data_IF_284443943122
#
_entry.id   IF_284443943122
#
_cell.length_a   1.000
_cell.length_b   1.000
_cell.length_c   1.000
_cell.angle_alpha   90.00
_cell.angle_beta   90.00
_cell.angle_gamma   90.00
#
_symmetry.space_group_name_H-M   'P 1'
#
loop_
_entity.id
_entity.type
_entity.pdbx_description
1 polymer ?
#
# COMPACT_ATOMS: atom_id res chain seq x y z
N UNK A 1 17.47 -24.81 -21.23
CA UNK A 1 17.55 -24.01 -20.08
C UNK A 1 16.42 -23.50 -19.80
N UNK A 2 16.08 -23.15 -18.53
CA UNK A 2 14.77 -23.13 -17.78
C UNK A 2 14.11 -21.71 -18.51
N UNK A 3 13.28 -21.06 -18.79
CA UNK A 3 13.29 -19.57 -18.60
C UNK A 3 12.52 -19.25 -18.28
N UNK A 4 12.66 -18.68 -17.30
CA UNK A 4 12.34 -17.33 -16.07
C UNK A 4 12.28 -15.68 -16.14
N UNK A 5 10.88 -15.25 -16.02
CA UNK A 5 10.77 -13.94 -15.97
C UNK A 5 10.42 -13.11 -14.70
N UNK A 6 11.45 -12.24 -14.42
CA UNK A 6 10.94 -11.86 -12.89
C UNK A 6 9.89 -10.06 -12.94
N UNK A 7 9.29 -9.89 -12.25
CA UNK A 7 8.29 -9.01 -12.00
C UNK A 7 8.45 -8.43 -10.81
N UNK A 8 8.35 -7.28 -10.88
CA UNK A 8 8.61 -6.37 -8.91
C UNK A 8 7.84 -5.54 -9.19
N UNK A 9 6.75 -5.22 -7.83
CA UNK A 9 5.78 -4.17 -7.60
C UNK A 9 6.57 -3.48 -6.36
N UNK A 10 6.07 -2.11 -6.21
CA UNK A 10 6.64 -1.06 -5.08
C UNK A 10 5.49 -1.37 -4.35
N UNK A 11 5.88 -1.35 -2.68
CA UNK A 11 4.91 -1.28 -1.57
C UNK A 11 4.22 -0.07 -1.34
N UNK A 12 3.29 0.34 -1.08
CA UNK A 12 2.94 1.74 -1.04
C UNK A 12 2.31 2.34 1.09
N UNK A 13 3.08 3.56 0.93
CA UNK A 13 2.44 4.63 2.46
C UNK A 13 1.07 5.18 1.14
N UNK A 14 0.18 6.33 2.20
CA UNK A 14 -0.55 7.15 1.39
C UNK A 14 -0.26 8.01 2.48
N UNK A 15 0.30 9.53 2.20
CA UNK A 15 0.77 10.55 2.84
C UNK A 15 -0.40 11.62 2.98
N UNK A 16 -1.35 11.75 2.04
CA UNK A 16 -2.70 12.45 2.48
C UNK A 16 -2.91 12.30 1.42
N UNK A 17 -4.51 12.95 1.70
CA UNK A 17 -5.84 12.10 0.98
C UNK A 17 -7.10 11.10 1.34
N UNK A 18 -6.18 10.25 2.64
CA UNK A 18 -7.02 9.59 3.05
C UNK A 18 -8.56 9.96 3.00
N UNK A 19 -9.61 8.85 2.60
CA UNK A 19 -10.93 8.56 2.67
C UNK A 19 -11.19 9.59 1.10
N UNK A 20 -10.96 10.68 1.12
CA UNK A 20 -11.29 11.43 0.22
C UNK A 20 -10.84 11.50 -1.29
N UNK A 21 -10.01 10.75 -1.51
CA UNK A 21 -9.21 10.17 -2.71
C UNK A 21 -9.99 9.44 -3.21
N UNK A 22 -11.15 8.77 -2.61
CA UNK A 22 -11.90 7.93 -2.92
C UNK A 22 -13.40 8.69 -3.91
N UNK A 23 -13.60 10.06 -3.08
CA UNK A 23 -14.48 10.95 -4.04
C UNK A 23 -13.38 12.30 -4.94
N UNK A 24 -12.18 11.80 -5.59
CA UNK A 24 -11.34 12.45 -6.29
C UNK A 24 -10.69 13.48 -6.25
N UNK A 25 -10.30 13.78 -4.76
CA UNK A 25 -9.66 14.61 -4.03
C UNK A 25 -8.02 14.38 -4.39
N UNK A 26 -6.99 15.10 -4.76
CA UNK A 26 -5.76 14.89 -4.62
C UNK A 26 -5.24 14.50 -3.26
N UNK A 27 -3.92 13.05 -4.04
CA UNK A 27 -3.75 12.57 -2.18
C UNK A 27 -2.39 12.32 -2.75
N UNK A 28 -0.98 12.46 -1.97
CA UNK A 28 0.17 12.42 -2.19
C UNK A 28 1.00 10.62 -1.82
N UNK A 29 0.56 9.87 -2.66
CA UNK A 29 0.84 8.78 -2.21
C UNK A 29 2.59 8.32 -2.50
N UNK A 30 2.84 7.34 -1.73
CA UNK A 30 4.22 7.17 -1.34
C UNK A 30 4.60 5.85 -1.77
N UNK A 31 5.47 5.45 -2.72
CA UNK A 31 5.96 4.17 -3.58
C UNK A 31 6.96 3.79 -2.40
N UNK A 32 7.05 2.47 -1.86
CA UNK A 32 8.34 2.15 -1.09
C UNK A 32 9.42 1.54 -2.27
N UNK A 33 10.63 1.30 -1.35
CA UNK A 33 11.67 0.77 -1.66
C UNK A 33 11.65 -0.86 -1.33
N UNK A 34 10.60 -1.20 -0.94
CA UNK A 34 10.51 -2.66 -0.47
C UNK A 34 8.73 -2.60 -1.48
N UNK A 35 8.86 -3.89 -1.54
CA UNK A 35 7.36 -4.48 -2.04
C UNK A 35 7.45 -6.00 -2.42
N UNK A 36 7.24 -6.12 -3.18
CA UNK A 36 7.14 -7.82 -4.03
C UNK A 36 7.55 -7.79 -4.94
N UNK A 37 8.18 -9.17 -5.34
CA UNK A 37 8.48 -9.73 -6.52
C UNK A 37 8.14 -10.97 -6.76
N UNK A 38 7.53 -11.44 -8.20
CA UNK A 38 7.61 -12.57 -8.71
C UNK A 38 7.86 -13.14 -9.77
N UNK A 39 8.61 -14.19 -9.31
CA UNK A 39 9.48 -14.98 -10.71
C UNK A 39 8.07 -15.84 -11.20
N UNK A 40 7.77 -15.82 -12.55
CA UNK A 40 7.67 -16.93 -13.18
C UNK A 40 8.54 -17.70 -14.10
N UNK A 41 8.44 -19.02 -14.02
CA UNK A 41 9.18 -20.53 -14.60
C UNK A 41 8.38 -21.55 -15.04
N UNK A 42 8.69 -22.20 -16.32
CA UNK A 42 8.39 -23.64 -16.24
C UNK A 42 9.33 -24.36 -15.19
N UNK A 43 8.79 -25.00 -15.16
CA UNK A 43 9.30 -27.09 -14.76
C UNK A 43 8.63 -28.01 -15.40
N UNK A 44 9.53 -28.94 -15.56
CA UNK A 44 9.34 -30.08 -16.42
C UNK A 44 8.61 -31.06 -15.45
N UNK A 45 7.64 -31.47 -16.10
CA UNK A 45 6.62 -32.68 -15.61
C UNK A 45 5.80 -32.28 -14.69
N UNK A 46 5.34 -31.55 -14.55
CA UNK A 46 3.77 -31.15 -13.37
C UNK A 46 2.61 -30.81 -14.57
N UNK A 47 1.16 -31.69 -14.24
CA UNK A 47 0.03 -31.42 -15.14
C UNK A 47 -0.10 -30.13 -14.62
N UNK A 48 -0.01 -29.23 -13.38
CA UNK A 48 -0.47 -28.81 -12.38
C UNK A 48 0.22 -27.24 -12.29
N UNK A 49 -0.29 -25.92 -11.90
CA UNK A 49 0.38 -24.83 -12.01
C UNK A 49 0.50 -24.79 -10.19
N UNK A 50 2.13 -24.39 -9.92
CA UNK A 50 2.40 -24.82 -8.65
C UNK A 50 2.51 -22.87 -8.39
N UNK A 51 2.46 -22.84 -6.96
CA UNK A 51 2.47 -21.31 -6.40
C UNK A 51 3.28 -21.65 -5.16
N UNK A 52 3.88 -20.65 -4.69
CA UNK A 52 5.08 -20.71 -3.82
C UNK A 52 4.82 -18.57 -3.27
N UNK A 53 4.69 -18.99 -1.99
CA UNK A 53 5.25 -17.52 -1.32
C UNK A 53 6.05 -17.42 -0.23
N UNK A 54 6.78 -16.50 -0.36
CA UNK A 54 8.25 -16.37 0.13
C UNK A 54 8.07 -15.48 0.98
N UNK A 55 8.85 -15.06 2.35
CA UNK A 55 9.17 -14.05 2.82
C UNK A 55 10.51 -14.58 3.41
N UNK A 56 11.90 -13.68 3.64
CA UNK A 56 12.71 -14.06 4.17
C UNK A 56 12.55 -15.53 3.63
N UNK A 57 13.75 -16.45 4.13
CA UNK A 57 13.93 -17.95 4.28
C UNK A 57 12.45 -18.74 4.69
N UNK A 58 11.59 -18.14 4.87
CA UNK A 58 10.04 -19.00 4.81
C UNK A 58 9.26 -19.02 4.17
N UNK A 59 8.69 -19.95 3.72
CA UNK A 59 7.41 -20.04 2.93
C UNK A 59 6.48 -20.38 3.87
N UNK A 60 5.59 -18.69 3.41
CA UNK A 60 4.16 -18.58 4.26
C UNK A 60 3.10 -19.27 3.63
N UNK A 61 2.92 -19.65 2.19
CA UNK A 61 1.84 -20.15 1.50
C UNK A 61 2.52 -21.13 -0.01
N UNK A 62 1.42 -21.95 0.32
CA UNK A 62 2.01 -22.55 -1.07
C UNK A 62 0.10 -23.09 -1.74
N UNK A 63 0.25 -23.03 -2.87
CA UNK A 63 -1.10 -23.83 -3.69
C UNK A 63 -0.74 -24.59 -4.74
N UNK A 64 -1.85 -25.59 -5.48
CA UNK A 64 -1.14 -26.39 -6.71
C UNK A 64 -2.76 -25.94 -7.35
N UNK A 65 -2.79 -25.47 -8.45
CA UNK A 65 -3.90 -25.51 -9.24
C UNK A 65 -3.98 -26.03 -10.59
N UNK A 66 -5.31 -26.82 -11.20
CA UNK A 66 -5.46 -27.36 -12.61
C UNK A 66 -5.43 -25.97 -13.52
N UNK A 67 -4.69 -26.44 -14.49
CA UNK A 67 -4.41 -25.52 -15.62
C UNK A 67 -5.68 -24.89 -16.22
N UNK A 68 -6.77 -25.89 -16.38
CA UNK A 68 -7.87 -25.64 -17.45
C UNK A 68 -8.54 -24.89 -16.70
N UNK A 69 -8.95 -24.95 -15.27
CA UNK A 69 -10.31 -24.63 -14.43
C UNK A 69 -9.85 -24.03 -13.28
N UNK A 70 -8.44 -23.45 -13.45
CA UNK A 70 -7.74 -22.65 -11.83
C UNK A 70 -8.47 -23.78 -10.55
N UNK A 71 -9.10 -24.54 -10.19
CA UNK A 71 -9.50 -25.51 -9.18
C UNK A 71 -8.39 -25.53 -8.29
N UNK A 72 -8.80 -25.03 -7.05
CA UNK A 72 -7.57 -25.65 -5.91
C UNK A 72 -7.40 -27.29 -5.96
N UNK A 73 -6.15 -27.81 -6.20
CA UNK A 73 -5.62 -29.22 -5.51
C UNK A 73 -5.48 -29.99 -4.88
N UNK A 74 -4.03 -28.65 -4.32
CA UNK A 74 -3.48 -28.46 -2.74
C UNK A 74 -3.37 -26.99 -2.55
N UNK A 75 -3.57 -27.02 -0.98
CA UNK A 75 -3.47 -25.37 -0.67
C UNK A 75 -3.04 -25.21 0.47
N UNK A 76 -2.19 -24.09 1.32
CA UNK A 76 -1.77 -24.36 2.91
C UNK A 76 -2.56 -23.19 3.72
N UNK A 77 -4.03 -22.66 2.92
CA UNK A 77 -4.49 -21.74 3.09
C UNK A 77 -5.49 -21.60 2.11
N UNK A 78 -6.91 -21.54 2.55
CA UNK A 78 -8.30 -22.01 1.61
C UNK A 78 -8.29 -20.59 1.30
N UNK A 79 -8.67 -19.88 2.07
CA UNK A 79 -9.05 -18.14 1.71
C UNK A 79 -7.86 -17.58 0.54
N UNK A 80 -6.70 -17.99 1.04
CA UNK A 80 -5.64 -17.24 0.03
C UNK A 80 -5.98 -18.25 -1.86
N UNK A 81 -5.93 -18.87 -1.56
CA UNK A 81 -5.98 -20.21 -2.87
C UNK A 81 -7.62 -19.62 -3.58
N UNK A 82 -8.75 -19.24 -2.75
CA UNK A 82 -9.72 -18.79 -3.32
C UNK A 82 -9.62 -17.74 -3.77
N UNK A 83 -8.77 -16.78 -3.26
CA UNK A 83 -8.87 -15.16 -4.20
C UNK A 83 -8.07 -15.55 -5.52
N UNK A 84 -6.85 -15.97 -5.13
CA UNK A 84 -5.59 -16.55 -6.37
C UNK A 84 -6.73 -17.32 -7.24
N UNK A 85 -7.02 -18.28 -7.13
CA UNK A 85 -8.49 -18.64 -8.29
C UNK A 85 -9.35 -17.71 -8.78
N UNK A 86 -9.46 -16.88 -8.29
CA UNK A 86 -10.55 -15.84 -8.29
C UNK A 86 -10.02 -14.61 -9.11
N UNK A 87 -8.47 -14.59 -9.11
CA UNK A 87 -7.16 -13.64 -9.81
C UNK A 87 -7.56 -14.36 -11.33
N UNK A 88 -7.24 -15.53 -11.31
CA UNK A 88 -7.31 -15.80 -13.19
C UNK A 88 -8.57 -16.58 -13.75
N UNK A 89 -9.42 -16.41 -12.71
CA UNK A 89 -10.56 -16.72 -13.87
C UNK A 89 -11.08 -14.66 -14.23
N UNK A 90 -10.32 -13.98 -13.31
CA UNK A 90 -11.23 -12.61 -13.81
C UNK A 90 -9.79 -12.22 -14.96
N UNK A 91 -8.71 -12.95 -14.96
CA UNK A 91 -7.68 -12.23 -15.76
C UNK A 91 -8.32 -12.99 -17.71
N UNK A 92 -8.67 -14.46 -17.19
CA UNK A 92 -9.28 -15.35 -18.25
C UNK A 92 -10.78 -14.32 -18.48
N UNK A 93 -11.34 -13.72 -17.77
CA UNK A 93 -12.66 -12.75 -18.39
C UNK A 93 -12.09 -12.01 -19.00
N UNK A 94 -10.96 -11.04 -18.74
CA UNK A 94 -10.82 -9.77 -19.49
C UNK A 94 -9.27 -10.10 -20.49
N UNK A 95 -9.41 -11.25 -20.48
CA UNK A 95 -8.32 -12.06 -21.97
C UNK A 95 -9.05 -12.76 -22.34
N UNK A 96 -10.07 -13.29 -22.70
CA UNK A 96 -9.81 -14.68 -23.24
C UNK A 96 -9.48 -16.10 -24.14
N UNK A 97 -8.32 -15.06 -24.48
CA UNK A 97 -6.95 -15.94 -24.71
C UNK A 97 -6.14 -16.25 -24.27
N UNK A 98 -5.72 -15.44 -22.52
CA UNK A 98 -5.30 -16.29 -21.89
C UNK A 98 -5.25 -17.41 -22.01
N UNK A 99 -3.94 -18.11 -21.56
CA UNK A 99 -3.87 -19.52 -21.07
C UNK A 99 -3.04 -19.38 -20.32
N UNK A 100 -3.22 -20.72 -19.38
CA UNK A 100 -2.13 -20.68 -18.13
C UNK A 100 -1.54 -22.03 -18.63
N UNK A 101 -0.42 -22.01 -18.97
CA UNK A 101 0.51 -23.43 -19.68
C UNK A 101 0.37 -24.34 -17.95
N UNK A 102 0.22 -26.26 -18.12
CA UNK A 102 0.73 -26.55 -17.07
C UNK A 102 2.44 -26.90 -16.93
N UNK A 103 2.68 -26.70 -16.07
CA UNK A 103 4.47 -26.53 -15.72
C UNK A 103 4.55 -25.21 -15.43
N UNK A 104 3.74 -24.09 -15.45
CA UNK A 104 3.78 -22.79 -14.87
C UNK A 104 4.09 -22.82 -13.52
N UNK A 105 5.21 -22.36 -12.98
CA UNK A 105 5.43 -21.94 -11.58
C UNK A 105 5.74 -20.39 -11.08
N UNK A 106 4.78 -19.91 -10.17
CA UNK A 106 4.41 -18.65 -9.75
C UNK A 106 5.48 -18.78 -8.31
N UNK A 107 6.70 -18.08 -8.56
CA UNK A 107 7.36 -17.65 -6.66
C UNK A 107 7.09 -16.34 -6.68
N UNK A 108 6.36 -16.19 -5.60
CA UNK A 108 6.76 -14.50 -5.18
C UNK A 108 7.29 -14.16 -3.74
N UNK A 109 7.64 -13.17 -3.71
CA UNK A 109 8.81 -12.77 -2.89
C UNK A 109 8.42 -11.53 -2.16
N UNK A 110 7.93 -11.82 -0.89
CA UNK A 110 8.05 -10.18 0.04
C UNK A 110 9.15 -9.44 0.64
N UNK A 111 9.61 -8.26 0.45
CA UNK A 111 10.52 -8.06 0.68
C UNK A 111 10.32 -7.09 2.04
N UNK A 112 9.07 -7.27 2.56
CA UNK A 112 8.98 -6.83 3.84
C UNK A 112 7.89 -7.26 4.81
N UNK A 113 7.48 -7.67 6.42
CA UNK A 113 7.03 -8.21 6.66
C UNK A 113 5.43 -7.99 6.46
N UNK A 114 4.60 -8.90 6.52
CA UNK A 114 3.41 -9.30 5.65
C UNK A 114 2.57 -8.39 6.46
N UNK A 115 2.63 -7.90 7.99
CA UNK A 115 1.41 -7.44 8.81
C UNK A 115 1.92 -5.98 8.75
N UNK A 116 2.98 -5.29 7.81
CA UNK A 116 2.84 -3.97 7.76
C UNK A 116 2.15 -3.31 7.43
N UNK A 117 1.28 -4.18 6.59
CA UNK A 117 -0.02 -3.37 5.53
C UNK A 117 0.54 -2.63 4.29
N UNK A 118 1.80 -2.39 3.97
CA UNK A 118 2.46 -2.07 2.67
C UNK A 118 1.74 -2.33 1.16
N UNK A 119 0.63 -3.22 1.37
CA UNK A 119 -0.12 -3.26 0.33
C UNK A 119 0.52 -4.81 -0.22
N UNK A 120 0.74 -5.87 0.19
CA UNK A 120 0.53 -6.90 -0.47
C UNK A 120 -0.41 -7.44 -1.26
N UNK A 121 -1.41 -7.39 -1.40
CA UNK A 121 -2.56 -7.53 -2.46
C UNK A 121 -2.36 -6.65 -3.71
N UNK A 122 -2.11 -5.43 -3.64
CA UNK A 122 -2.00 -4.18 -4.50
C UNK A 122 -0.47 -4.50 -5.12
N UNK A 123 0.58 -5.27 -4.58
CA UNK A 123 1.48 -5.39 -5.35
C UNK A 123 1.30 -6.70 -5.84
N UNK A 124 0.49 -7.67 -5.63
CA UNK A 124 -0.36 -8.85 -6.15
C UNK A 124 -0.31 -8.59 -7.54
N UNK A 125 -1.76 -7.42 -7.36
CA UNK A 125 -2.25 -7.45 -8.76
C UNK A 125 -1.75 -6.75 -9.39
N UNK A 126 -0.72 -5.89 -9.45
CA UNK A 126 0.59 -5.06 -10.17
C UNK A 126 1.50 -6.76 -10.81
N UNK A 127 1.48 -7.29 -10.29
CA UNK A 127 2.60 -8.40 -10.48
C UNK A 127 1.61 -9.66 -11.49
N UNK A 128 0.71 -9.79 -11.37
CA UNK A 128 -0.29 -10.69 -12.34
C UNK A 128 -0.57 -10.04 -13.29
N UNK A 129 -1.07 -8.55 -13.47
CA UNK A 129 -0.87 -7.66 -14.16
C UNK A 129 0.06 -7.51 -15.25
N UNK A 130 1.10 -7.40 -14.86
CA UNK A 130 2.24 -7.20 -15.80
C UNK A 130 2.53 -8.41 -16.20
N UNK A 131 2.61 -9.48 -15.72
CA UNK A 131 2.82 -10.94 -16.26
C UNK A 131 1.46 -11.00 -17.50
N UNK A 132 0.49 -11.24 -16.89
CA UNK A 132 -0.86 -11.43 -17.79
C UNK A 132 -0.97 -10.68 -18.99
N UNK A 133 -0.44 -9.24 -18.95
CA UNK A 133 -0.72 -8.02 -19.92
C UNK A 133 -2.13 -7.46 -19.82
N UNK A 134 -2.26 -7.69 -18.58
CA UNK A 134 -4.48 -6.68 -18.05
C UNK A 134 -4.23 -5.97 -17.14
N UNK A 135 -5.08 -4.80 -17.67
CA UNK A 135 -5.36 -3.76 -16.58
C UNK A 135 -5.80 -3.59 -15.13
N UNK A 136 -4.17 -3.31 -14.83
CA UNK A 136 -4.19 -4.09 -13.32
C UNK A 136 -5.30 -2.84 -12.88
N UNK A 137 -6.05 -1.91 -12.98
CA UNK A 137 -6.97 -1.40 -12.06
C UNK A 137 -8.46 -2.15 -12.52
N UNK A 138 -8.75 -2.31 -13.81
CA UNK A 138 -9.65 -3.18 -14.41
C UNK A 138 -10.13 -4.16 -13.43
N UNK A 139 -8.47 -5.13 -12.86
CA UNK A 139 -8.14 -6.42 -12.21
C UNK A 139 -8.32 -6.03 -10.58
N UNK A 140 -8.12 -5.27 -10.30
CA UNK A 140 -8.18 -4.41 -8.65
C UNK A 140 -9.96 -4.22 -8.42
N UNK A 141 -10.13 -3.44 -9.63
CA UNK A 141 -11.83 -3.28 -9.09
C UNK A 141 -12.86 -4.04 -9.34
N UNK A 142 -12.76 -5.72 -9.78
CA UNK A 142 -12.78 -6.58 -10.13
C UNK A 142 -13.03 -7.42 -8.67
N UNK A 143 -12.08 -7.29 -7.81
CA UNK A 143 -11.03 -8.23 -6.80
C UNK A 143 -11.23 -7.49 -5.38
N UNK A 144 -11.12 -6.59 -5.68
CA UNK A 144 -10.85 -5.45 -4.10
C UNK A 144 -11.57 -3.99 -4.21
N UNK A 145 -12.16 -4.03 -4.97
CA UNK A 145 -12.98 -2.25 -5.10
C UNK A 145 -12.18 -1.39 -4.40
N UNK A 146 -10.94 -1.40 -4.52
CA UNK A 146 -9.88 -0.04 -4.04
C UNK A 146 -10.23 0.84 -4.63
N UNK A 147 -9.38 2.25 -4.07
CA UNK A 147 -8.90 3.60 -4.52
C UNK A 147 -8.52 3.79 -5.85
N UNK A 148 -7.16 2.52 -6.18
CA UNK A 148 -6.41 2.15 -7.23
C UNK A 148 -5.08 3.62 -6.65
N UNK A 149 -5.09 3.95 -5.92
CA UNK A 149 -3.62 4.78 -5.41
C UNK A 149 -2.30 3.70 -5.60
N UNK A 150 -2.98 2.57 -4.88
CA UNK A 150 -1.98 1.77 -4.39
C UNK A 150 -1.34 0.93 -5.98
N UNK A 151 -2.45 0.57 -6.70
CA UNK A 151 -1.94 0.24 -7.92
C UNK A 151 -0.92 1.08 -8.67
N UNK A 152 -0.98 2.41 -8.53
CA UNK A 152 -0.40 3.57 -8.66
C UNK A 152 1.39 3.66 -8.46
N UNK A 153 0.85 3.65 -7.46
CA UNK A 153 2.39 3.18 -6.48
C UNK A 153 3.16 2.09 -7.06
N UNK A 154 2.52 1.02 -7.18
CA UNK A 154 3.05 -0.62 -7.64
C UNK A 154 4.06 -0.35 -8.60
N UNK A 155 3.69 0.44 -9.60
CA UNK A 155 5.07 0.74 -10.44
C UNK A 155 5.52 1.88 -10.98
N UNK A 156 5.15 3.22 -9.82
CA UNK A 156 5.71 4.23 -9.97
C UNK A 156 7.21 4.48 -9.61
N UNK A 157 8.02 5.16 -9.87
CA UNK A 157 9.80 5.55 -9.93
C UNK A 157 9.97 6.64 -8.68
N UNK A 158 8.95 6.93 -7.89
CA UNK A 158 9.31 7.88 -6.38
C UNK A 158 7.91 8.51 -6.16
N UNK A 159 7.54 9.36 -5.86
CA UNK A 159 6.35 10.08 -5.23
C UNK A 159 5.16 10.48 -6.07
N UNK A 160 3.89 10.40 -5.91
CA UNK A 160 3.13 11.32 -7.37
C UNK A 160 1.76 11.33 -6.37
N UNK A 161 1.37 12.48 -7.47
CA UNK A 161 0.03 12.97 -6.82
C UNK A 161 -1.02 12.07 -7.89
N UNK A 162 -1.83 11.18 -6.57
CA UNK A 162 -3.20 10.62 -7.64
C UNK A 162 -4.61 11.53 -7.19
N UNK A 163 -5.10 10.65 -8.19
CA UNK A 163 -7.09 11.06 -7.86
C UNK A 163 -7.39 10.64 -8.93
N UNK A 164 -8.27 9.78 -8.30
CA UNK A 164 -9.54 8.53 -8.69
C UNK A 164 -9.88 9.15 -9.94
N UNK A 165 -9.47 8.49 -10.92
CA UNK A 165 -10.26 8.75 -12.42
C UNK A 165 -9.23 9.96 -13.36
N UNK A 166 -8.25 10.65 -12.32
CA UNK A 166 -7.52 11.65 -13.30
C UNK A 166 -5.96 10.75 -13.58
N UNK A 167 -4.74 11.79 -14.28
CA UNK A 167 -3.69 11.59 -14.75
C UNK A 167 -2.94 11.13 -13.46
N UNK A 168 -2.20 9.92 -13.13
CA UNK A 168 -1.33 9.98 -12.39
C UNK A 168 0.05 10.91 -12.67
N UNK A 169 -0.03 12.44 -11.39
CA UNK A 169 1.63 13.34 -11.56
C UNK A 169 2.56 12.55 -10.68
N UNK A 170 3.80 13.05 -11.60
CA UNK A 170 4.91 12.82 -10.93
C UNK A 170 4.70 13.43 -9.69
N UNK A 171 5.81 13.56 -8.75
CA UNK A 171 5.72 15.14 -7.47
C UNK A 171 7.45 14.49 -7.08
N UNK A 172 8.07 15.38 -6.63
CA UNK A 172 9.39 15.32 -5.79
C UNK A 172 9.25 16.00 -4.59
N UNK A 173 9.30 15.56 -3.60
CA UNK A 173 9.00 15.54 -2.15
C UNK A 173 10.70 16.12 -1.16
N UNK A 174 11.20 17.17 -1.84
CA UNK A 174 12.40 17.83 -1.57
C UNK A 174 12.34 18.53 -0.20
N UNK A 175 11.62 17.51 1.47
CA UNK A 175 12.13 18.29 2.60
C UNK A 175 13.13 18.76 3.17
N UNK A 176 13.73 19.46 3.47
CA UNK A 176 15.05 19.39 4.14
C UNK A 176 15.27 18.82 5.25
N UNK A 177 13.83 19.00 6.18
CA UNK A 177 13.92 18.12 7.42
C UNK A 177 13.55 16.54 7.55
N UNK A 178 13.89 16.19 5.90
CA UNK A 178 13.40 14.61 5.74
C UNK A 178 14.29 13.52 6.42
N UNK A 179 14.81 14.11 7.64
CA UNK A 179 16.08 13.15 8.25
C UNK A 179 15.02 13.55 9.46
N UNK A 180 14.46 14.14 9.99
CA UNK A 180 13.81 13.95 11.32
C UNK A 180 12.08 13.96 11.25
N UNK A 181 11.97 12.99 9.72
CA UNK A 181 10.78 12.42 9.50
C UNK A 181 10.89 10.93 9.93
N UNK A 182 10.30 10.49 10.74
CA UNK A 182 10.04 8.64 11.13
C UNK A 182 8.43 7.92 11.07
N UNK A 183 9.07 7.05 10.42
CA UNK A 183 7.71 6.09 10.48
C UNK A 183 7.61 4.84 11.59
N UNK A 184 6.53 4.77 12.26
CA UNK A 184 6.36 4.00 12.82
C UNK A 184 5.15 2.74 12.60
N UNK A 185 5.26 2.00 13.09
CA UNK A 185 4.30 0.88 13.07
C UNK A 185 3.27 0.62 14.08
N UNK A 186 2.31 0.88 14.20
CA UNK A 186 1.05 1.12 15.05
C UNK A 186 1.22 -0.78 15.87
N UNK A 187 1.47 -1.83 15.27
CA UNK A 187 1.38 -2.68 16.03
C UNK A 187 -0.02 -3.48 14.81
N UNK A 188 -0.57 -2.92 14.40
CA UNK A 188 -2.39 -2.88 14.45
C UNK A 188 -2.70 -3.03 12.92
N UNK A 189 -2.51 -4.03 12.28
CA UNK A 189 -2.71 -4.12 11.38
C UNK A 189 -4.48 -4.05 10.72
N UNK A 190 -4.63 -3.01 10.29
CA UNK A 190 -6.34 -2.64 10.51
C UNK A 190 -7.03 -3.44 8.78
N UNK A 191 -7.74 -3.61 8.98
CA UNK A 191 -8.55 -4.24 7.66
C UNK A 191 -9.37 -2.74 6.77
N UNK A 192 -8.60 -2.38 6.00
CA UNK A 192 -8.87 -1.15 4.95
C UNK A 192 -10.56 -1.19 4.04
N UNK A 193 -10.74 -2.60 4.55
CA UNK A 193 -11.88 -2.40 3.62
C UNK A 193 -12.92 -2.72 4.01
N UNK A 194 -13.06 -2.68 5.38
CA UNK A 194 -14.50 -2.87 6.36
C UNK A 194 -14.53 -1.04 6.37
N UNK A 195 -13.56 -0.40 7.18
CA UNK A 195 -13.60 1.11 7.19
C UNK A 195 -13.63 1.71 6.31
N UNK A 196 -13.13 1.44 4.99
CA UNK A 196 -13.46 2.66 3.72
C UNK A 196 -15.42 1.74 3.01
N UNK A 197 -15.17 0.85 3.13
CA UNK A 197 -17.08 0.31 2.89
C UNK A 197 -17.78 1.16 3.86
N UNK A 198 -17.68 1.65 4.82
CA UNK A 198 -18.27 1.94 6.12
C UNK A 198 -18.61 3.47 5.29
N UNK A 199 -17.55 3.90 5.37
CA UNK A 199 -17.49 4.95 4.11
C UNK A 199 -18.18 5.85 3.48
N UNK A 200 -18.14 4.70 2.42
CA UNK A 200 -18.87 4.96 1.26
C UNK A 200 -20.26 4.93 1.15
N UNK A 201 -20.30 4.26 2.53
CA UNK A 201 -22.25 4.04 2.58
C UNK A 201 -22.87 5.34 3.08
N UNK A 202 -22.16 5.96 3.86
CA UNK A 202 -22.55 6.61 4.92
C UNK A 202 -22.70 8.40 4.68
N UNK A 203 -21.74 8.71 3.75
CA UNK A 203 -21.17 10.03 3.80
C UNK A 203 -21.28 10.51 2.25
N UNK A 204 -21.93 11.71 2.18
CA UNK A 204 -22.15 12.70 1.16
C UNK A 204 -20.81 13.32 1.33
N UNK A 205 -19.68 13.17 0.90
CA UNK A 205 -18.42 14.56 0.59
C UNK A 205 -18.95 15.66 -0.08
N UNK A 206 -19.08 17.03 0.86
CA UNK A 206 -18.73 18.36 -0.04
C UNK A 206 -17.70 18.39 -0.90
N UNK A 207 -18.10 18.82 -2.19
CA UNK A 207 -16.88 19.35 -2.99
C UNK A 207 -15.88 20.47 -2.30
N UNK A 208 -16.16 21.60 -1.08
CA UNK A 208 -15.74 22.20 -0.50
C UNK A 208 -14.37 21.55 0.47
N UNK A 209 -14.57 19.86 0.84
CA UNK A 209 -13.99 19.38 1.57
C UNK A 209 -12.78 18.63 0.65
N UNK A 210 -13.54 18.23 -0.83
CA UNK A 210 -12.39 17.63 -1.65
C UNK A 210 -11.40 18.51 -1.65
N UNK A 211 -11.99 20.14 -2.60
CA UNK A 211 -10.97 20.89 -2.68
C UNK A 211 -9.94 21.48 -1.87
N UNK A 212 -10.26 21.17 -0.63
CA UNK A 212 -10.04 21.40 0.72
C UNK A 212 -8.31 20.32 1.06
N UNK A 213 -8.94 19.64 1.18
CA UNK A 213 -7.64 17.78 0.88
C UNK A 213 -6.88 18.31 -0.25
N UNK A 214 -7.33 18.32 -1.29
CA UNK A 214 -6.66 18.96 -2.40
C UNK A 214 -5.58 19.93 -2.13
N UNK A 215 -5.92 20.83 -1.84
CA UNK A 215 -4.82 22.42 -1.77
C UNK A 215 -4.06 21.41 -0.40
N UNK A 216 -4.61 20.97 0.50
CA UNK A 216 -3.58 20.79 1.75
C UNK A 216 -2.33 19.65 0.96
N UNK A 217 -2.87 18.21 0.11
CA UNK A 217 -1.80 17.51 -0.35
C UNK A 217 -0.90 18.37 -1.25
N UNK A 218 -1.48 20.01 -1.68
CA UNK A 218 -0.38 20.54 -2.72
C UNK A 218 0.37 21.25 -1.91
N UNK A 219 0.01 21.73 -0.94
CA UNK A 219 1.15 22.46 0.48
C UNK A 219 2.21 21.89 1.09
N UNK A 220 1.64 20.04 1.34
CA UNK A 220 2.12 19.07 1.56
C UNK A 220 3.60 18.86 0.84
N UNK A 221 3.09 18.81 -0.27
CA UNK A 221 4.18 18.20 -1.17
C UNK A 221 5.64 19.50 -1.92
N UNK A 222 5.08 20.60 -1.11
CA UNK A 222 6.17 22.05 -1.59
C UNK A 222 6.61 22.61 -0.26
N UNK A 223 5.83 21.73 0.76
CA UNK A 223 6.56 22.86 2.17
C UNK A 223 8.18 22.55 2.42
N UNK A 224 8.81 23.48 2.79
CA UNK A 224 10.31 23.55 3.01
C UNK A 224 10.48 23.75 4.64
N UNK A 225 9.68 24.23 5.67
CA UNK A 225 9.74 24.26 6.28
C UNK A 225 9.53 23.40 7.54
N UNK A 226 9.97 22.65 8.44
CA UNK A 226 9.27 21.83 9.62
C UNK A 226 8.15 22.14 10.38
N UNK A 227 8.04 23.75 10.40
CA UNK A 227 7.16 23.85 11.69
C UNK A 227 5.99 24.04 10.73
N UNK A 228 6.35 24.35 9.55
CA UNK A 228 4.92 24.58 8.53
C UNK A 228 4.18 22.63 8.32
N UNK A 229 5.24 21.71 8.08
CA UNK A 229 4.52 20.87 7.35
C UNK A 229 4.04 20.55 8.77
N UNK A 230 4.58 20.61 10.36
CA UNK A 230 3.83 20.18 11.41
C UNK A 230 2.42 20.66 11.54
N UNK A 231 2.31 21.90 11.35
CA UNK A 231 0.94 22.81 11.36
C UNK A 231 -0.17 21.82 10.20
N UNK A 232 0.58 21.70 8.91
CA UNK A 232 -0.17 20.77 7.58
C UNK A 232 -0.67 19.45 8.53
N UNK A 233 0.50 18.61 9.03
CA UNK A 233 -0.10 17.69 9.86
C UNK A 233 -1.45 17.91 10.46
N UNK A 234 -1.21 18.61 11.87
CA UNK A 234 -2.55 19.13 12.63
C UNK A 234 -3.56 19.81 12.15
N UNK A 235 -3.97 20.06 10.60
CA UNK A 235 -4.94 20.62 9.87
C UNK A 235 -5.21 19.35 9.37
N UNK A 236 -4.51 18.54 8.52
CA UNK A 236 -5.07 17.48 8.03
C UNK A 236 -5.17 16.21 9.05
N UNK A 237 -4.76 16.05 10.01
CA UNK A 237 -5.53 14.76 11.26
C UNK A 237 -6.69 15.73 11.46
N UNK A 238 -7.13 16.80 11.74
CA UNK A 238 -8.26 17.17 12.53
C UNK A 238 -9.04 17.71 11.28
N UNK A 239 -9.18 17.54 9.98
CA UNK A 239 -10.08 17.64 8.64
C UNK A 239 -10.15 16.34 8.91
N UNK A 240 -9.50 15.16 8.67
CA UNK A 240 -9.94 13.82 8.26
C UNK A 240 -10.57 13.13 9.86
N UNK A 241 -10.03 13.51 11.10
CA UNK A 241 -10.41 13.24 12.16
C UNK A 241 -12.00 13.63 12.50
N UNK A 242 -12.15 14.89 11.91
CA UNK A 242 -13.78 15.54 11.83
C UNK A 242 -14.77 14.77 10.99
N UNK A 243 -13.77 14.37 9.53
CA UNK A 243 -14.77 13.36 8.41
C UNK A 243 -15.11 12.45 9.22
N UNK A 244 -14.00 11.54 9.61
CA UNK A 244 -14.53 10.28 9.85
C UNK A 244 -15.18 10.04 11.94
N UNK A 245 -15.21 11.23 12.09
CA UNK A 245 -15.46 11.02 14.19
C UNK A 245 -15.09 10.33 14.80
N UNK A 246 -13.43 10.83 14.74
CA UNK A 246 -12.48 10.17 15.45
C UNK A 246 -11.35 11.50 16.00
N UNK A 247 -10.84 11.81 16.87
CA UNK A 247 -9.93 12.39 17.44
C UNK A 247 -8.29 12.37 16.68
N UNK A 248 -8.06 12.98 16.65
CA UNK A 248 -6.13 13.03 15.86
C UNK A 248 -5.61 12.28 16.90
N UNK A 249 -4.48 11.32 16.31
CA UNK A 249 -4.01 10.29 16.66
C UNK A 249 -2.76 10.76 18.04
N UNK A 250 -2.29 11.96 17.68
CA UNK A 250 -1.32 12.49 18.78
C UNK A 250 -2.47 12.96 19.84
N UNK A 251 -3.31 13.81 20.19
CA UNK A 251 -3.93 13.92 21.11
C UNK A 251 -4.61 12.98 22.00
N UNK A 252 -5.03 11.64 21.04
CA UNK A 252 -5.46 10.42 21.72
C UNK A 252 -4.56 9.29 22.33
N UNK A 253 -3.64 9.24 21.94
CA UNK A 253 -2.57 8.47 21.83
C UNK A 253 -0.80 8.65 22.44
N UNK A 254 -0.75 10.04 22.13
CA UNK A 254 0.44 10.56 22.47
C UNK A 254 0.47 12.53 22.69
N UNK A 255 -0.29 12.38 23.94
CA UNK A 255 -0.17 13.64 23.92
C UNK A 255 0.69 14.59 24.27
N UNK A 256 1.89 13.69 25.53
CA UNK A 256 3.19 14.08 25.82
C UNK A 256 4.13 14.21 24.46
N UNK A 257 3.53 13.75 22.93
CA UNK A 257 4.68 13.64 22.30
C UNK A 257 5.12 15.20 22.22
N UNK A 258 6.63 15.53 21.72
CA UNK A 258 7.16 16.85 21.35
C UNK A 258 7.58 16.55 19.43
N UNK A 259 6.45 16.89 19.09
CA UNK A 259 6.46 17.03 17.22
C UNK A 259 5.04 16.80 17.30
N UNK A 260 5.07 16.45 15.60
CA UNK A 260 3.52 15.91 15.05
C UNK A 260 3.43 14.84 14.75
N UNK A 261 2.36 14.05 14.69
CA UNK A 261 1.94 12.24 14.57
C UNK A 261 0.71 13.09 13.85
N UNK A 262 1.07 11.77 12.28
CA UNK A 262 -0.66 11.60 11.32
C UNK A 262 -0.39 10.09 11.29
N UNK A 263 -1.80 9.65 10.98
CA UNK A 263 -2.03 8.29 10.87
C UNK A 263 -1.72 7.94 9.22
N UNK A 264 -1.34 7.12 8.80
CA UNK A 264 -0.80 6.69 7.61
C UNK A 264 -1.51 5.38 7.37
N UNK A 265 -2.91 5.51 6.88
CA UNK A 265 -3.56 4.57 5.85
C UNK A 265 -5.03 4.51 6.63
N UNK A 266 -5.65 3.84 6.73
CA UNK A 266 -7.10 3.35 7.33
C UNK A 266 -7.28 3.81 9.11
N UNK A 267 -6.70 5.00 8.95
CA UNK A 267 -6.47 5.79 10.67
C UNK A 267 -6.60 5.19 11.82
N UNK A 268 -5.49 5.72 12.40
CA UNK A 268 -4.85 4.32 13.68
C UNK A 268 -4.68 3.39 13.80
N UNK A 269 -4.31 2.76 11.93
CA UNK A 269 -3.91 1.49 11.84
C UNK A 269 -2.55 1.41 11.11
N UNK A 270 -1.67 0.44 10.88
CA UNK A 270 -0.63 0.36 9.96
C UNK A 270 0.60 1.26 10.45
N UNK A 271 0.76 2.44 9.99
CA UNK A 271 1.52 3.34 10.20
C UNK A 271 1.43 5.01 10.84
N UNK A 272 2.39 5.42 11.62
CA UNK A 272 2.28 6.43 11.97
C UNK A 272 3.38 7.51 11.26
N UNK A 273 3.08 8.46 10.96
CA UNK A 273 4.44 9.62 10.44
C UNK A 273 4.65 10.52 11.79
N UNK A 274 5.66 10.31 12.21
CA UNK A 274 6.51 11.55 12.88
C UNK A 274 7.18 12.25 12.18
N UNK A 275 7.35 13.70 12.63
CA UNK A 275 8.05 15.06 12.60
C UNK A 275 8.46 15.46 14.02
N UNK A 276 9.85 15.43 14.12
CA UNK A 276 9.96 16.11 15.40
C UNK A 276 11.93 16.40 15.33
N UNK A 277 11.90 17.50 16.12
CA UNK A 277 13.60 17.65 15.92
C UNK A 277 14.34 16.48 16.80
N UNK A 278 13.87 15.72 17.53
CA UNK A 278 14.36 14.77 18.10
C UNK A 278 15.14 13.70 17.48
N UNK A 279 16.61 13.25 17.87
CA UNK A 279 17.22 12.21 17.62
C UNK A 279 16.33 11.03 16.99
N UNK A 280 16.78 10.00 16.21
CA UNK A 280 16.11 8.77 15.92
C UNK A 280 15.98 8.02 17.12
N UNK A 281 17.08 8.21 18.06
CA UNK A 281 17.61 7.37 19.31
C UNK A 281 16.45 7.90 20.30
N UNK A 282 15.98 8.95 20.29
CA UNK A 282 15.14 9.71 21.15
C UNK A 282 13.34 9.37 20.80
N UNK A 283 13.43 9.04 19.33
CA UNK A 283 11.97 8.97 18.70
C UNK A 283 11.78 7.89 19.19
N UNK A 284 12.72 6.87 18.76
CA UNK A 284 13.40 5.53 19.19
C UNK A 284 12.04 4.94 20.81
N UNK A 285 13.48 5.20 21.62
CA UNK A 285 12.87 5.47 22.82
C UNK A 285 11.29 5.57 23.37
N UNK A 286 11.09 6.75 22.93
CA UNK A 286 9.50 7.03 23.29
C UNK A 286 8.53 6.25 22.99
N UNK A 287 8.74 5.54 21.46
CA UNK A 287 7.89 4.71 20.95
C UNK A 287 8.35 3.43 21.59
N UNK A 288 8.84 2.94 21.95
CA UNK A 288 9.32 1.82 22.57
C UNK A 288 9.04 1.74 23.75
N UNK A 289 9.02 2.75 24.52
CA UNK A 289 8.04 2.90 26.02
C UNK A 289 6.73 2.59 26.07
N UNK A 290 5.75 2.93 24.98
CA UNK A 290 4.65 2.61 24.40
C UNK A 290 4.36 1.30 24.00
N UNK A 291 5.33 0.47 23.99
CA UNK A 291 5.07 -0.96 22.90
C UNK A 291 5.30 -1.19 21.23
N UNK A 292 5.86 0.09 20.54
CA UNK A 292 5.89 0.56 19.45
C UNK A 292 7.47 0.27 18.89
N UNK A 293 8.15 -0.84 18.80
CA UNK A 293 9.15 -0.83 18.57
C UNK A 293 9.95 -0.87 17.43
N UNK A 294 8.71 -0.94 16.07
CA UNK A 294 9.63 -1.23 14.47
C UNK A 294 9.24 0.30 13.92
N UNK A 295 9.82 0.90 14.20
CA UNK A 295 10.29 2.10 13.34
C UNK A 295 11.30 2.24 11.98
N UNK A 296 11.28 3.48 11.32
CA UNK A 296 11.93 3.23 9.99
C UNK A 296 12.14 4.84 9.92
N UNK A 297 13.80 5.51 9.40
CA UNK A 297 13.34 6.54 8.96
C UNK A 297 12.76 6.52 7.38
N UNK A 298 12.47 8.05 7.13
CA UNK A 298 11.95 8.25 5.89
C UNK A 298 12.41 7.85 4.98
N UNK A 299 13.93 8.21 4.89
CA UNK A 299 14.63 7.58 3.65
C UNK A 299 15.53 6.39 3.52
N UNK A 300 15.05 5.55 4.92
CA UNK A 300 15.16 4.06 4.36
C UNK A 300 13.77 3.06 3.90
N UNK A 301 12.79 4.10 3.95
CA UNK A 301 11.63 3.06 3.42
C UNK A 301 11.04 4.06 2.26
N UNK A 302 10.77 5.22 1.97
CA UNK A 302 10.60 5.86 1.13
C UNK A 302 11.22 5.94 -0.61
N UNK A 303 10.59 5.37 -1.78
CA UNK A 303 11.56 5.19 -2.85
C UNK A 303 11.67 6.73 -3.27
N UNK A 304 12.97 7.37 -3.42
CA UNK A 304 13.34 8.18 -4.31
C UNK A 304 13.04 8.09 -5.51
N UNK A 305 12.76 9.36 -5.94
CA UNK A 305 13.18 9.36 -7.78
C UNK A 305 14.48 9.23 -7.70
N UNK A 306 14.80 8.52 -8.74
CA UNK A 306 16.23 9.24 -9.53
C UNK A 306 16.34 10.10 -11.01
#
# INVERSE_FOLDING_TARGET
>A
MSFSTTYRANGKLLLTGEYLVLHGAKAIALPLKVGQQMVVSEVDNPQTILWQANFQDNIWFKCVLNPDDFRVLETSDQEKSDVLRQLFKTIKTLDPRFVLKAGTKFETMLESNPEWGFGSSSTLISLLSQWAGVDPYILNELIFNGSGFDIACATANGPIIYGRNKAVLPVTLNYPFADQLFLVYSGLKKKTSAEVGAFLKEKKVSEQLIAGMSALSVEFAVCREQEEFNQLIVQHEKLIGSLIGQSPIKSACFPDFDGEIKSLGAWGGDFYLVSTELPFSGVKKYFANKGLSTMFRWHDLILKRK
#
